data_IF_406789227670
#
_entry.id   IF_406789227670
#
_cell.length_a   1.000
_cell.length_b   1.000
_cell.length_c   1.000
_cell.angle_alpha   90.00
_cell.angle_beta   90.00
_cell.angle_gamma   90.00
#
_symmetry.space_group_name_H-M   'P 1'
#
loop_
_entity.id
_entity.type
_entity.pdbx_description
1 polymer ?
#
# COMPACT_ATOMS: atom_id res chain seq x y z
N UNK A 1 16.06 -13.14 0.90
CA UNK A 1 16.66 -12.06 0.22
C UNK A 1 14.63 -11.19 0.54
N UNK A 2 15.17 -9.97 0.47
CA UNK A 2 13.59 -9.01 0.64
C UNK A 2 13.44 -9.31 -0.74
N UNK A 3 11.91 -8.45 -0.74
CA UNK A 3 10.71 -8.84 -2.05
C UNK A 3 10.50 -7.49 -1.82
N UNK A 4 10.64 -6.25 -2.67
CA UNK A 4 10.14 -5.15 -2.24
C UNK A 4 9.32 -5.25 -3.92
N UNK A 5 7.70 -4.38 -3.67
CA UNK A 5 7.02 -4.21 -4.63
C UNK A 5 6.96 -2.81 -4.37
N UNK A 6 7.13 -1.86 -5.84
CA UNK A 6 6.65 -0.60 -5.55
C UNK A 6 4.92 -0.47 -5.83
N UNK A 7 4.81 0.71 -4.49
CA UNK A 7 3.74 1.52 -4.81
C UNK A 7 3.32 2.91 -5.01
N UNK A 8 2.22 3.88 -4.85
CA UNK A 8 2.32 4.97 -5.22
C UNK A 8 2.21 5.62 -3.39
N UNK A 9 2.63 6.23 -2.28
CA UNK A 9 2.11 6.72 -1.00
C UNK A 9 1.11 7.83 -1.56
N UNK A 10 0.20 7.46 -0.70
CA UNK A 10 -0.98 8.44 -0.48
C UNK A 10 -1.02 9.38 1.16
N UNK A 11 0.12 9.18 1.90
CA UNK A 11 0.10 9.82 2.87
C UNK A 11 0.94 11.10 2.64
N UNK A 12 0.39 12.32 3.39
CA UNK A 12 1.01 13.43 3.52
C UNK A 12 2.33 13.36 4.27
N UNK A 13 3.47 13.49 4.26
CA UNK A 13 3.65 14.67 2.81
C UNK A 13 3.82 14.08 1.70
N UNK A 14 4.30 12.55 1.74
CA UNK A 14 5.01 12.02 0.43
C UNK A 14 3.76 11.78 -0.55
N UNK A 15 2.62 12.61 -0.62
CA UNK A 15 1.46 11.74 -1.19
C UNK A 15 2.30 11.41 -3.24
N UNK A 16 1.76 10.82 -3.95
CA UNK A 16 1.95 10.84 -5.07
C UNK A 16 3.64 10.14 -5.02
N UNK A 17 4.66 10.06 -3.85
CA UNK A 17 5.95 9.37 -4.22
C UNK A 17 5.78 7.71 -4.02
N UNK A 18 6.66 7.40 -5.07
CA UNK A 18 7.18 5.92 -4.95
C UNK A 18 7.01 5.64 -3.50
N UNK A 19 6.55 4.46 -3.33
CA UNK A 19 7.47 3.59 -1.88
C UNK A 19 7.46 2.18 -2.28
N UNK A 20 8.66 1.86 -1.80
CA UNK A 20 9.06 0.17 -1.78
C UNK A 20 8.70 -0.22 -0.59
N UNK A 21 7.88 -1.54 -0.34
CA UNK A 21 7.55 -2.14 0.69
C UNK A 21 8.26 -3.46 0.93
N UNK A 22 8.59 -4.11 1.81
CA UNK A 22 9.20 -5.24 2.03
C UNK A 22 8.20 -6.01 2.32
N UNK A 23 7.61 -7.18 0.92
CA UNK A 23 6.98 -8.06 1.16
C UNK A 23 6.82 -9.25 2.47
N UNK A 24 7.40 -9.12 2.70
CA UNK A 24 8.12 -10.13 3.64
C UNK A 24 7.93 -9.90 5.36
N UNK A 25 7.80 -8.38 5.49
CA UNK A 25 7.10 -7.90 6.33
C UNK A 25 5.47 -7.55 6.49
N UNK A 26 4.91 -7.67 5.94
CA UNK A 26 3.43 -7.29 5.57
C UNK A 26 3.34 -8.58 6.36
N UNK A 27 2.13 -7.68 7.16
CA UNK A 27 0.85 -8.68 8.41
C UNK A 27 -0.20 -8.95 7.63
N UNK A 28 -0.78 -7.56 7.02
CA UNK A 28 -2.51 -7.59 6.16
C UNK A 28 -2.39 -6.39 5.61
N UNK A 29 -3.23 -6.01 4.85
CA UNK A 29 -3.73 -5.02 3.80
C UNK A 29 -5.19 -5.25 3.61
N UNK A 30 -5.95 -3.51 4.19
CA UNK A 30 -6.89 -3.88 3.54
C UNK A 30 -7.10 -2.81 3.06
N UNK A 31 -8.99 -2.55 2.25
CA UNK A 31 -9.16 -1.45 1.82
C UNK A 31 -9.63 -0.48 2.72
N UNK A 32 -9.12 1.05 2.61
CA UNK A 32 -9.49 2.14 3.32
C UNK A 32 -9.93 2.83 2.20
N UNK A 33 -10.88 3.34 2.79
CA UNK A 33 -12.11 4.28 2.20
C UNK A 33 -12.17 5.76 2.77
N UNK A 34 -11.30 6.75 2.05
CA UNK A 34 -10.69 7.94 2.59
C UNK A 34 -12.12 9.23 1.70
N UNK A 35 -12.68 9.76 2.78
CA UNK A 35 -13.69 10.56 2.50
C UNK A 35 -13.46 11.19 1.36
N UNK A 36 -12.71 12.31 1.67
CA UNK A 36 -12.67 13.40 0.64
C UNK A 36 -12.25 12.80 -0.41
N UNK A 37 -12.27 11.68 -0.90
CA UNK A 37 -11.47 10.75 -1.82
C UNK A 37 -12.62 9.64 -2.85
N UNK A 38 -13.14 9.75 -3.50
CA UNK A 38 -14.08 9.09 -4.09
C UNK A 38 -12.82 7.64 -4.54
N UNK A 39 -11.60 7.57 -4.74
CA UNK A 39 -10.75 6.54 -4.98
C UNK A 39 -10.05 5.65 -3.58
N UNK A 40 -10.50 4.68 -3.89
CA UNK A 40 -10.50 3.69 -2.83
C UNK A 40 -8.88 3.71 -2.87
N UNK A 41 -8.39 3.86 -1.46
CA UNK A 41 -7.02 3.50 -0.92
C UNK A 41 -6.86 2.52 -0.26
N UNK A 42 -5.33 1.26 -0.16
CA UNK A 42 -5.40 0.63 0.60
C UNK A 42 -4.21 1.10 1.97
N UNK A 43 -4.61 0.14 2.66
CA UNK A 43 -3.68 0.41 3.86
C UNK A 43 -3.07 -1.09 3.91
N UNK A 44 -1.79 -0.43 3.96
CA UNK A 44 -0.53 -1.74 4.21
C UNK A 44 -0.21 -1.63 5.57
N UNK A 45 -0.29 -2.91 6.34
CA UNK A 45 0.19 -2.63 7.98
C UNK A 45 1.29 -4.08 7.70
N UNK A 46 2.33 -3.76 8.73
CA UNK A 46 3.52 -4.48 8.82
C UNK A 46 3.64 -4.17 10.17
N UNK A 47 4.78 -4.97 11.01
CA UNK A 47 4.66 -5.13 12.37
C UNK A 47 5.35 -3.84 13.16
N UNK A 48 5.63 -3.18 12.43
CA UNK A 48 6.84 -1.76 12.69
C UNK A 48 5.80 -0.79 12.47
N UNK A 49 5.00 -0.42 10.90
CA UNK A 49 5.01 0.47 10.25
C UNK A 49 3.34 0.36 9.77
N UNK A 50 2.77 1.22 9.36
CA UNK A 50 1.74 1.40 8.23
C UNK A 50 1.78 2.33 7.34
N UNK A 51 1.01 1.75 6.19
CA UNK A 51 1.54 2.76 5.35
C UNK A 51 0.21 2.82 4.15
N UNK A 52 -0.49 4.18 3.84
CA UNK A 52 -1.94 4.17 3.09
C UNK A 52 -1.26 4.41 1.27
N UNK A 53 -1.56 3.58 0.81
CA UNK A 53 -1.44 4.01 -0.74
C UNK A 53 -2.60 3.98 -1.91
N UNK A 54 -1.95 4.84 -2.68
CA UNK A 54 -3.26 4.94 -4.01
C UNK A 54 -3.86 4.29 -4.55
N UNK A 55 -2.74 2.84 -4.90
CA UNK A 55 -3.28 1.94 -5.39
C UNK A 55 -5.02 0.78 -4.57
N UNK A 56 -5.61 0.48 -5.98
CA UNK A 56 -6.55 0.15 -5.15
C UNK A 56 -6.72 -1.24 -4.18
N UNK A 57 -6.92 -1.91 -4.16
CA UNK A 57 -7.29 -3.31 -3.06
C UNK A 57 -7.12 -4.33 -4.08
N UNK A 58 -7.62 -4.46 -5.01
CA UNK A 58 -7.35 -5.46 -6.20
C UNK A 58 -6.19 -5.11 -6.66
N UNK A 59 -5.34 -4.05 -7.06
CA UNK A 59 -4.36 -3.63 -7.77
C UNK A 59 -3.18 -4.09 -6.42
N UNK A 60 -3.24 -3.70 -5.45
CA UNK A 60 -3.07 -4.39 -3.93
C UNK A 60 -2.23 -5.69 -4.43
N UNK A 61 -3.85 -6.49 -4.16
CA UNK A 61 -3.91 -8.00 -4.20
C UNK A 61 -2.33 -8.13 -5.39
N UNK A 62 -3.26 -8.04 -6.54
CA UNK A 62 -2.25 -8.72 -8.06
C UNK A 62 -0.77 -8.31 -7.41
N UNK A 63 -0.46 -7.52 -7.04
CA UNK A 63 1.14 -6.94 -6.94
C UNK A 63 1.92 -7.30 -5.93
N UNK A 64 0.92 -8.23 -4.93
CA UNK A 64 1.65 -8.94 -3.81
C UNK A 64 1.49 -10.45 -4.18
N UNK A 65 0.89 -11.04 -5.26
CA UNK A 65 0.16 -12.23 -5.84
C UNK A 65 1.95 -11.79 -6.73
N UNK A 66 1.83 -11.07 -6.97
CA UNK A 66 2.68 -11.58 -8.59
C UNK A 66 2.35 -11.54 -9.85
N UNK A 67 1.01 -11.50 -9.85
CA UNK A 67 -0.11 -11.44 -11.09
C UNK A 67 0.17 -9.80 -11.95
#
# INVERSE_FOLDING_TARGET
>A
MANFKTFTNASTPFEGKKIAIDMDRIACFFEDVIKADEGKHTTIWSKDNVWTVEESFDTVTKIIKGE
#
